data_IF_214092468123
#
_entry.id   IF_214092468123
#
_cell.length_a   1.000
_cell.length_b   1.000
_cell.length_c   1.000
_cell.angle_alpha   90.00
_cell.angle_beta   90.00
_cell.angle_gamma   90.00
#
_symmetry.space_group_name_H-M   'P 1'
#
loop_
_entity.id
_entity.type
_entity.pdbx_description
1 polymer ?
#
# COMPACT_ATOMS: atom_id res chain seq x y z
N UNK A 1 -4.57 -1.67 -26.70
CA UNK A 1 -5.32 -1.46 -25.38
C UNK A 1 -5.80 -0.58 -25.86
N UNK A 2 -7.07 -0.61 -24.54
CA UNK A 2 -8.20 0.12 -24.91
C UNK A 2 -9.15 0.55 -23.56
N UNK A 3 -8.54 1.43 -23.04
CA UNK A 3 -8.76 2.11 -21.75
C UNK A 3 -9.99 2.81 -21.82
N UNK A 4 -10.95 2.71 -22.87
CA UNK A 4 -12.45 2.94 -22.41
C UNK A 4 -13.13 2.01 -22.26
N UNK A 5 -12.99 0.70 -22.07
CA UNK A 5 -13.65 -0.55 -21.34
C UNK A 5 -13.10 0.07 -19.78
N UNK A 6 -12.43 0.63 -19.20
CA UNK A 6 -12.57 0.91 -18.15
C UNK A 6 -13.11 2.05 -17.68
N UNK A 7 -14.26 2.90 -18.08
CA UNK A 7 -15.15 3.76 -17.82
C UNK A 7 -16.33 3.21 -17.26
N UNK A 8 -16.50 2.15 -17.14
CA UNK A 8 -17.71 1.47 -16.53
C UNK A 8 -17.07 0.06 -15.51
N UNK A 9 -17.63 0.82 -14.04
CA UNK A 9 -17.47 -0.65 -13.42
C UNK A 9 -18.61 -1.60 -13.39
N UNK A 10 -17.74 -2.74 -13.14
CA UNK A 10 -18.98 -3.74 -13.92
C UNK A 10 -19.96 -3.82 -12.64
N UNK A 11 -21.23 -4.28 -12.94
CA UNK A 11 -22.31 -4.01 -12.19
C UNK A 11 -22.00 -4.68 -10.66
N UNK A 12 -21.62 -6.20 -10.80
CA UNK A 12 -21.24 -6.93 -9.90
C UNK A 12 -20.22 -6.67 -8.98
N UNK A 13 -19.61 -5.91 -9.50
CA UNK A 13 -18.35 -4.84 -8.50
C UNK A 13 -19.34 -3.75 -7.86
N UNK A 14 -20.04 -2.97 -8.60
CA UNK A 14 -20.71 -1.96 -7.76
C UNK A 14 -21.63 -2.64 -6.77
N UNK A 15 -22.29 -4.06 -7.15
CA UNK A 15 -23.39 -4.14 -6.02
C UNK A 15 -22.66 -4.82 -4.65
N UNK A 16 -21.17 -5.30 -4.95
CA UNK A 16 -20.56 -5.75 -3.73
C UNK A 16 -19.86 -4.50 -3.02
N UNK A 17 -19.24 -3.74 -3.76
CA UNK A 17 -19.31 -2.40 -3.12
C UNK A 17 -19.71 -1.68 -2.22
N UNK A 18 -21.69 -1.71 -2.36
CA UNK A 18 -22.63 -1.44 -2.04
C UNK A 18 -23.16 -2.41 -0.97
N UNK A 19 -22.89 -3.14 -0.85
CA UNK A 19 -22.82 -4.39 0.33
C UNK A 19 -21.77 -4.34 1.24
N UNK A 20 -20.66 -3.58 0.80
CA UNK A 20 -19.38 -3.14 1.45
C UNK A 20 -19.64 -2.09 2.67
N UNK A 21 -20.47 -0.96 1.78
CA UNK A 21 -20.70 0.28 2.09
C UNK A 21 -21.75 0.12 3.96
N UNK A 22 -22.90 -0.81 3.27
CA UNK A 22 -23.68 -0.82 4.44
C UNK A 22 -23.07 -1.93 5.81
N UNK A 23 -21.85 -2.92 5.64
CA UNK A 23 -21.29 -3.47 6.59
C UNK A 23 -20.44 -1.98 7.51
N UNK A 24 -19.73 -1.51 6.46
CA UNK A 24 -18.88 -0.06 7.35
C UNK A 24 -19.56 0.64 7.86
N UNK A 25 -20.85 1.23 8.17
CA UNK A 25 -21.80 2.13 8.09
C UNK A 25 -22.32 1.33 9.94
N UNK A 26 -22.22 -0.04 9.78
CA UNK A 26 -22.13 -0.62 10.94
C UNK A 26 -21.13 -0.65 11.67
N UNK A 27 -19.63 -0.38 12.05
CA UNK A 27 -18.81 0.04 12.12
C UNK A 27 -18.56 1.67 12.49
N UNK A 28 -19.24 2.26 12.02
CA UNK A 28 -18.98 3.93 12.37
C UNK A 28 -20.98 3.85 13.41
N UNK A 29 -21.75 3.32 13.23
CA UNK A 29 -22.64 3.36 13.85
C UNK A 29 -22.25 2.64 15.55
N UNK A 30 -21.96 1.90 15.91
CA UNK A 30 -21.71 0.29 16.73
C UNK A 30 -22.60 -0.45 16.72
N UNK A 31 -22.01 -1.95 16.77
CA UNK A 31 -22.68 -2.86 17.00
C UNK A 31 -23.15 -2.74 18.27
N UNK A 32 -22.77 -2.52 19.17
CA UNK A 32 -23.56 -2.31 20.37
C UNK A 32 -24.96 -1.79 20.23
N UNK A 33 -25.29 -1.45 19.48
CA UNK A 33 -26.18 -0.12 18.81
C UNK A 33 -27.23 -0.23 17.56
N UNK A 34 -27.18 -1.24 16.96
CA UNK A 34 -27.50 -1.67 16.06
C UNK A 34 -28.73 -1.73 16.09
N UNK A 35 -30.01 -1.06 15.10
CA UNK A 35 -31.23 -1.26 14.72
C UNK A 35 -31.93 -2.65 13.99
N UNK A 36 -32.52 -2.96 13.93
CA UNK A 36 -33.29 -4.28 13.34
C UNK A 36 -33.01 -4.07 11.90
N UNK A 37 -33.19 -3.31 11.11
CA UNK A 37 -32.92 -2.81 9.79
C UNK A 37 -31.47 -2.73 9.79
N UNK A 38 -30.25 -2.56 10.57
CA UNK A 38 -28.64 -2.52 9.99
C UNK A 38 -28.60 -4.35 10.62
N UNK A 39 -29.03 -4.96 11.37
CA UNK A 39 -29.31 -6.81 11.31
C UNK A 39 -29.46 -6.82 9.82
N UNK A 40 -30.67 -6.40 9.40
CA UNK A 40 -31.27 -7.35 8.09
C UNK A 40 -30.53 -6.72 7.08
N UNK A 41 -29.94 -5.90 7.02
CA UNK A 41 -28.36 -5.57 5.83
C UNK A 41 -27.18 -6.52 6.22
N UNK A 42 -27.10 -6.62 7.06
CA UNK A 42 -25.34 -7.84 7.55
C UNK A 42 -25.92 -8.79 7.23
N UNK A 43 -27.98 -9.15 7.39
CA UNK A 43 -28.02 -10.92 7.31
C UNK A 43 -28.28 -10.85 5.79
N UNK A 44 -28.25 -9.75 4.88
CA UNK A 44 -28.48 -9.80 3.17
C UNK A 44 -26.97 -10.47 3.20
N UNK A 45 -26.07 -10.01 3.67
CA UNK A 45 -24.67 -10.15 3.06
C UNK A 45 -24.49 -11.82 3.36
N UNK A 46 -24.96 -12.26 4.10
CA UNK A 46 -24.73 -13.99 4.43
C UNK A 46 -25.08 -14.76 2.73
N UNK A 47 -26.08 -14.58 1.75
CA UNK A 47 -26.14 -14.86 0.65
C UNK A 47 -24.77 -15.01 -0.06
N UNK A 48 -24.14 -13.62 -0.08
CA UNK A 48 -22.79 -13.38 -0.60
C UNK A 48 -21.88 -14.62 -0.42
N UNK A 49 -21.78 -15.13 0.43
CA UNK A 49 -21.05 -15.88 1.28
C UNK A 49 -21.33 -17.60 1.03
N UNK A 50 -22.40 -17.94 0.50
CA UNK A 50 -23.44 -19.19 0.42
C UNK A 50 -22.45 -20.05 -0.02
N UNK A 51 -21.69 -20.19 -0.58
CA UNK A 51 -21.12 -21.06 -1.65
C UNK A 51 -19.33 -21.20 -0.64
N UNK A 52 -18.73 -20.34 0.14
CA UNK A 52 -18.09 -19.76 0.84
C UNK A 52 -17.58 -20.63 1.81
N UNK A 53 -16.50 -21.12 2.12
CA UNK A 53 -16.14 -21.65 3.54
C UNK A 53 -16.37 -20.53 4.25
N UNK A 54 -17.02 -19.29 4.63
CA UNK A 54 -17.00 -18.55 5.46
C UNK A 54 -18.92 -18.63 5.41
N UNK A 55 -19.42 -19.35 5.03
CA UNK A 55 -20.83 -19.49 5.37
C UNK A 55 -21.40 -19.35 6.62
N UNK A 56 -21.08 -20.82 7.25
CA UNK A 56 -21.04 -21.02 8.46
C UNK A 56 -21.11 -19.96 9.66
N UNK A 57 -19.54 -19.58 9.66
CA UNK A 57 -19.21 -18.94 10.60
C UNK A 57 -19.87 -17.12 10.55
N UNK A 58 -19.81 -16.69 9.17
CA UNK A 58 -20.37 -15.38 9.11
C UNK A 58 -21.83 -15.48 9.65
N UNK A 59 -23.06 -16.50 9.33
CA UNK A 59 -24.30 -16.52 9.91
C UNK A 59 -24.65 -16.42 11.51
N UNK A 60 -23.36 -17.54 12.01
CA UNK A 60 -23.44 -17.74 13.46
C UNK A 60 -22.73 -16.12 14.03
N UNK A 61 -21.72 -15.78 13.20
CA UNK A 61 -21.28 -14.09 14.16
C UNK A 61 -22.65 -13.08 13.79
N UNK A 62 -23.21 -13.15 12.62
CA UNK A 62 -24.50 -12.33 12.44
C UNK A 62 -25.53 -12.76 13.54
N UNK A 63 -25.85 -14.01 14.03
CA UNK A 63 -27.21 -14.33 15.03
C UNK A 63 -26.52 -13.53 16.00
N UNK A 64 -25.14 -14.19 16.53
CA UNK A 64 -24.96 -14.54 18.00
C UNK A 64 -24.58 -12.25 17.69
N UNK A 65 -24.72 -11.50 17.20
CA UNK A 65 -24.44 -9.99 17.00
C UNK A 65 -26.16 -9.86 17.74
N UNK A 66 -26.79 -10.69 16.43
CA UNK A 66 -28.15 -9.92 16.89
C UNK A 66 -28.86 -10.58 18.25
N UNK A 67 -28.18 -11.41 18.60
CA UNK A 67 -28.76 -11.59 20.88
C UNK A 67 -27.85 -11.24 21.25
N UNK A 68 -26.97 -9.87 21.26
CA UNK A 68 -26.04 -9.30 21.77
C UNK A 68 -25.14 -9.98 22.63
N UNK A 69 -24.96 -11.33 21.91
CA UNK A 69 -23.56 -12.08 22.36
C UNK A 69 -22.32 -11.68 21.50
N UNK A 70 -21.82 -10.51 22.00
CA UNK A 70 -20.42 -10.42 21.72
C UNK A 70 -18.66 -10.92 22.42
N UNK A 71 -18.62 -11.79 21.15
CA UNK A 71 -17.25 -12.59 20.85
C UNK A 71 -16.41 -11.83 19.92
N UNK A 72 -14.97 -11.85 20.08
CA UNK A 72 -13.82 -11.79 19.42
C UNK A 72 -14.23 -12.51 18.59
N UNK A 73 -13.98 -13.33 18.38
CA UNK A 73 -14.51 -14.32 16.80
C UNK A 73 -16.00 -14.06 16.31
N UNK A 74 -16.48 -13.23 16.52
CA UNK A 74 -17.67 -12.55 15.34
C UNK A 74 -17.11 -11.51 14.57
N UNK A 75 -16.47 -10.74 15.15
CA UNK A 75 -15.80 -9.49 14.72
C UNK A 75 -14.56 -9.86 14.25
N UNK A 76 -13.99 -11.02 14.02
CA UNK A 76 -12.91 -11.64 13.57
C UNK A 76 -13.11 -12.12 11.86
N UNK A 77 -14.47 -12.93 12.11
CA UNK A 77 -15.62 -13.51 11.18
C UNK A 77 -15.80 -11.96 10.03
N UNK A 78 -16.42 -11.00 10.52
CA UNK A 78 -16.67 -9.91 9.86
C UNK A 78 -16.08 -8.91 9.42
N UNK A 79 -14.37 -9.39 9.97
CA UNK A 79 -13.49 -8.57 9.38
C UNK A 79 -12.65 -9.25 7.81
N UNK A 80 -12.61 -10.78 8.21
CA UNK A 80 -12.83 -12.22 7.18
C UNK A 80 -13.28 -11.69 6.03
N UNK A 81 -15.00 -11.70 6.32
CA UNK A 81 -15.79 -11.13 5.10
C UNK A 81 -15.54 -9.87 4.33
N UNK A 82 -15.18 -9.02 5.02
CA UNK A 82 -15.23 -7.81 4.33
C UNK A 82 -13.83 -8.07 3.31
N UNK A 83 -12.51 -8.37 4.27
CA UNK A 83 -11.50 -8.90 3.30
C UNK A 83 -11.71 -10.07 1.99
N UNK A 84 -12.41 -10.83 2.14
CA UNK A 84 -13.09 -11.54 0.98
C UNK A 84 -13.28 -11.02 -0.20
N UNK A 85 -14.44 -10.21 0.75
CA UNK A 85 -15.08 -9.22 -0.78
C UNK A 85 -14.41 -7.98 -1.01
N UNK A 86 -13.73 -7.27 -0.78
CA UNK A 86 -12.42 -6.30 -1.43
C UNK A 86 -11.11 -7.07 -2.08
N UNK A 87 -10.91 -8.68 -1.81
CA UNK A 87 -10.55 -9.60 -2.47
C UNK A 87 -11.09 -10.19 -4.12
N UNK A 88 -12.36 -9.98 -3.74
CA UNK A 88 -12.76 -10.72 -5.17
C UNK A 88 -13.37 -9.44 -6.06
N UNK A 89 -13.42 -7.94 -5.48
CA UNK A 89 -13.75 -6.80 -5.74
C UNK A 89 -12.75 -6.75 -6.82
N UNK A 90 -10.95 -6.95 -6.16
CA UNK A 90 -9.98 -6.33 -6.55
C UNK A 90 -9.80 -7.57 -7.48
N UNK A 91 -10.21 -9.08 -7.29
CA UNK A 91 -10.03 -10.13 -8.70
C UNK A 91 -10.45 -9.32 -10.10
N UNK A 92 -11.78 -9.02 -9.53
CA UNK A 92 -12.56 -8.40 -11.13
C UNK A 92 -12.08 -7.35 -11.56
N UNK A 93 -11.73 -6.10 -10.41
CA UNK A 93 -11.10 -5.02 -11.27
C UNK A 93 -9.84 -5.21 -12.12
N UNK A 94 -8.64 -6.74 -11.49
CA UNK A 94 -7.82 -6.68 -12.06
C UNK A 94 -8.01 -7.58 -13.57
N UNK A 95 -8.87 -8.38 -13.74
CA UNK A 95 -9.25 -8.86 -14.65
C UNK A 95 -9.98 -7.81 -15.86
N UNK A 96 -11.01 -6.78 -15.54
CA UNK A 96 -11.16 -5.89 -16.37
C UNK A 96 -10.03 -4.88 -17.09
N UNK A 97 -8.79 -4.55 -15.63
CA UNK A 97 -7.80 -4.06 -16.20
C UNK A 97 -6.74 -4.55 -17.34
N UNK A 98 -6.61 -5.97 -17.00
CA UNK A 98 -6.14 -7.18 -17.49
C UNK A 98 -6.35 -7.36 -19.38
N UNK A 99 -7.69 -7.10 -19.64
CA UNK A 99 -8.78 -7.32 -20.61
C UNK A 99 -8.66 -5.95 -21.55
N UNK A 100 -8.49 -4.70 -20.78
CA UNK A 100 -8.75 -3.57 -21.42
C UNK A 100 -7.23 -3.32 -22.12
N UNK A 101 -6.25 -4.03 -21.03
CA UNK A 101 -4.55 -3.77 -21.71
C UNK A 101 -3.81 -5.02 -22.36
N UNK A 102 -4.77 -5.76 -22.99
CA UNK A 102 -4.30 -6.67 -23.84
C UNK A 102 -3.71 -7.97 -22.91
N UNK A 103 -4.00 -8.48 -21.97
CA UNK A 103 -2.71 -8.76 -20.77
C UNK A 103 -3.59 -10.19 -20.55
N UNK A 104 -2.96 -11.78 -20.33
CA UNK A 104 -3.58 -12.54 -19.79
C UNK A 104 -3.87 -12.28 -18.29
N UNK A 105 -5.39 -12.58 -17.79
CA UNK A 105 -5.11 -12.71 -16.28
C UNK A 105 -4.10 -12.94 -15.76
N UNK A 106 -3.69 -12.45 -14.17
CA UNK A 106 -2.94 -12.97 -13.48
C UNK A 106 -3.28 -14.46 -13.09
N UNK A 107 -2.10 -15.24 -13.01
CA UNK A 107 -2.39 -16.51 -13.05
C UNK A 107 -1.96 -16.55 -11.35
N UNK A 108 -3.17 -17.51 -10.58
CA UNK A 108 -2.88 -17.49 -9.02
C UNK A 108 -1.87 -18.87 -8.85
N UNK A 109 -0.47 -18.38 -8.78
CA UNK A 109 0.40 -18.74 -8.37
C UNK A 109 -0.38 -18.96 -6.88
N UNK A 110 0.27 -20.44 -6.32
CA UNK A 110 -0.04 -20.37 -4.49
C UNK A 110 1.22 -19.59 -3.85
N UNK A 111 0.86 -19.10 -3.10
CA UNK A 111 2.01 -18.60 -2.52
C UNK A 111 2.35 -19.29 -1.58
N UNK A 112 3.42 -20.11 -0.98
CA UNK A 112 4.40 -21.25 -0.61
C UNK A 112 3.85 -20.33 1.12
N UNK A 113 3.27 -20.48 1.55
CA UNK A 113 3.33 -20.21 3.19
C UNK A 113 3.97 -20.72 3.83
N UNK A 114 5.36 -20.14 4.27
CA UNK A 114 6.33 -20.79 5.58
C UNK A 114 5.51 -21.49 6.35
N UNK A 115 5.60 -22.44 7.21
CA UNK A 115 4.93 -23.07 8.53
C UNK A 115 4.87 -21.36 9.00
N UNK A 116 3.69 -20.61 9.79
CA UNK A 116 3.88 -19.95 10.60
C UNK A 116 4.51 -20.15 12.15
N UNK A 117 5.58 -19.65 12.10
CA UNK A 117 6.63 -19.46 13.33
C UNK A 117 5.46 -19.27 14.89
N UNK A 118 4.87 -20.20 15.42
CA UNK A 118 4.41 -19.65 16.52
C UNK A 118 4.67 -18.52 17.66
N UNK A 119 4.21 -17.58 17.82
CA UNK A 119 4.70 -16.33 17.95
C UNK A 119 4.83 -16.75 20.11
N UNK A 120 5.97 -15.91 20.39
CA UNK A 120 6.19 -16.21 21.58
C UNK A 120 5.34 -16.16 22.81
N UNK A 121 5.24 -16.63 23.56
CA UNK A 121 3.59 -16.94 24.71
C UNK A 121 3.45 -15.50 25.41
N UNK A 122 4.04 -14.62 25.48
CA UNK A 122 3.63 -13.47 25.31
C UNK A 122 2.92 -12.37 24.21
N UNK A 123 2.88 -12.78 23.23
CA UNK A 123 2.96 -12.37 22.16
C UNK A 123 1.01 -12.80 22.14
N UNK A 124 0.94 -13.78 22.43
CA UNK A 124 -0.19 -14.68 22.68
C UNK A 124 -1.60 -13.38 23.35
N UNK A 125 -0.84 -13.34 24.47
CA UNK A 125 -1.64 -12.44 25.29
C UNK A 125 -1.97 -11.16 24.52
N UNK A 126 -0.56 -10.59 23.87
CA UNK A 126 -1.09 -9.37 23.61
C UNK A 126 -1.92 -9.37 22.11
N UNK A 127 -2.24 -10.18 21.79
CA UNK A 127 -2.53 -10.77 20.25
C UNK A 127 -4.15 -10.90 20.69
N UNK A 128 -4.30 -11.24 21.96
CA UNK A 128 -5.63 -11.43 22.25
C UNK A 128 -6.46 -10.06 22.88
N UNK A 129 -5.66 -9.54 23.69
CA UNK A 129 -6.13 -7.90 24.33
C UNK A 129 -6.23 -6.72 22.77
N UNK A 130 -5.70 -7.38 21.48
CA UNK A 130 -5.64 -6.59 20.61
C UNK A 130 -6.89 -6.85 20.08
N UNK A 131 -7.50 -8.04 20.11
CA UNK A 131 -8.78 -8.78 19.62
C UNK A 131 -10.09 -8.11 20.14
N UNK A 132 -9.41 -7.90 21.85
CA UNK A 132 -10.63 -8.06 22.55
C UNK A 132 -10.58 -6.20 22.44
N UNK A 133 -9.79 -5.27 22.52
CA UNK A 133 -9.82 -3.84 22.11
C UNK A 133 -10.30 -3.20 20.99
N UNK A 134 -9.82 -4.16 20.06
CA UNK A 134 -10.88 -3.89 18.24
C UNK A 134 -12.36 -3.93 18.71
N UNK A 135 -12.83 -5.89 19.01
CA UNK A 135 -13.85 -5.63 19.27
C UNK A 135 -14.97 -4.52 20.18
N UNK A 136 -14.34 -3.96 21.17
CA UNK A 136 -14.35 -2.74 22.06
C UNK A 136 -14.59 -1.53 20.91
N UNK A 137 -14.21 -1.10 20.38
CA UNK A 137 -14.29 -0.23 19.40
C UNK A 137 -15.48 -0.45 18.75
N UNK A 138 -15.53 -1.45 17.74
CA UNK A 138 -16.31 -2.21 17.00
C UNK A 138 -17.97 -2.04 17.54
N UNK A 139 -18.05 -2.10 18.62
CA UNK A 139 -18.94 -2.36 19.97
C UNK A 139 -19.61 -0.42 20.23
N UNK A 140 -18.92 0.35 20.40
CA UNK A 140 -18.66 1.61 20.85
C UNK A 140 -19.02 1.99 19.48
N UNK A 141 -18.74 1.83 17.93
CA UNK A 141 -18.86 2.53 16.72
C UNK A 141 -17.88 3.89 17.20
N UNK A 142 -17.45 3.70 15.87
CA UNK A 142 -16.05 5.15 15.68
C UNK A 142 -16.73 6.58 15.70
N UNK A 143 -18.28 6.46 15.48
CA UNK A 143 -18.80 8.08 15.89
C UNK A 143 -19.24 7.97 17.26
N UNK A 144 -18.83 7.33 18.24
CA UNK A 144 -19.10 7.26 19.49
C UNK A 144 -17.93 7.18 20.50
N UNK A 145 -16.80 6.94 19.80
CA UNK A 145 -15.47 6.92 20.83
C UNK A 145 -15.42 7.91 21.37
N UNK A 146 -14.80 7.62 23.01
CA UNK A 146 -14.37 8.37 23.54
C UNK A 146 -12.61 7.93 24.01
N UNK A 147 -11.74 8.38 24.68
CA UNK A 147 -10.56 8.67 24.89
C UNK A 147 -10.34 7.18 26.02
N UNK A 148 -11.08 7.16 26.45
CA UNK A 148 -11.25 6.00 27.75
C UNK A 148 -11.54 4.69 26.90
N UNK A 149 -11.83 4.70 25.97
CA UNK A 149 -11.77 3.34 25.00
C UNK A 149 -10.51 3.07 23.92
N UNK A 150 -10.08 4.15 23.63
CA UNK A 150 -8.99 4.15 22.71
C UNK A 150 -7.43 3.88 23.91
N UNK A 151 -7.01 4.68 25.42
CA UNK A 151 -6.29 4.70 25.60
C UNK A 151 -5.61 3.91 26.31
N UNK A 152 -6.48 2.74 26.78
CA UNK A 152 -6.30 2.16 28.04
C UNK A 152 -5.03 0.57 26.89
N UNK A 153 -5.41 0.62 25.56
CA UNK A 153 -4.50 -0.38 24.93
C UNK A 153 -3.02 0.24 24.64
N UNK A 154 -2.69 1.82 24.91
CA UNK A 154 -1.30 1.51 24.92
C UNK A 154 -0.22 1.33 25.64
N UNK A 155 -0.50 1.11 26.58
CA UNK A 155 0.41 0.09 27.47
C UNK A 155 0.79 -1.74 26.77
N UNK A 156 -0.01 -2.05 26.53
CA UNK A 156 -0.11 -3.31 25.08
C UNK A 156 0.81 -3.05 23.63
N UNK A 157 0.66 -1.61 23.50
CA UNK A 157 1.06 -1.07 22.08
C UNK A 157 2.67 -1.00 22.25
N UNK A 158 3.01 -0.20 23.38
CA UNK A 158 4.28 0.06 23.77
C UNK A 158 5.11 -1.32 24.18
N UNK A 159 4.43 -2.25 24.68
CA UNK A 159 5.36 -3.80 24.95
C UNK A 159 5.21 -4.14 23.49
N UNK A 160 4.65 -4.16 22.35
CA UNK A 160 4.73 -5.06 20.86
C UNK A 160 5.67 -4.31 20.56
N UNK A 161 5.86 -2.64 20.71
CA UNK A 161 6.70 -2.02 19.89
C UNK A 161 8.30 -2.16 20.51
N UNK A 162 8.80 -3.09 21.44
CA UNK A 162 9.69 -3.65 22.18
C UNK A 162 10.01 -4.76 21.45
N UNK A 163 9.12 -5.48 20.82
CA UNK A 163 9.29 -6.89 20.05
C UNK A 163 9.33 -6.66 18.98
N UNK A 164 10.48 -6.84 18.36
CA UNK A 164 10.92 -7.00 16.96
C UNK A 164 10.17 -8.10 16.07
N UNK A 165 9.35 -9.64 16.39
CA UNK A 165 8.28 -10.07 15.97
C UNK A 165 7.17 -9.03 15.76
N UNK A 166 6.77 -8.35 16.44
CA UNK A 166 5.21 -7.95 16.59
C UNK A 166 5.86 -6.45 15.84
N UNK A 167 6.68 -5.81 15.24
CA UNK A 167 7.17 -4.71 14.59
C UNK A 167 5.78 -4.35 13.71
N UNK A 168 4.94 -4.95 12.94
CA UNK A 168 4.27 -5.01 11.46
C UNK A 168 2.85 -4.44 12.46
N UNK A 169 2.40 -5.43 13.70
CA UNK A 169 1.48 -5.38 14.54
C UNK A 169 1.28 -3.71 15.42
N UNK A 170 2.55 -3.71 15.42
CA UNK A 170 2.74 -2.59 16.61
C UNK A 170 2.51 -1.24 15.04
N UNK A 171 3.02 -1.31 14.33
CA UNK A 171 3.20 -0.42 13.23
C UNK A 171 1.35 0.43 12.86
N UNK A 172 0.70 -1.04 12.50
CA UNK A 172 -0.38 -1.03 12.39
C UNK A 172 -1.66 -0.53 13.49
N UNK A 173 -0.96 -0.87 14.31
CA UNK A 173 -1.74 -0.93 15.69
C UNK A 173 -1.54 0.77 16.17
N UNK A 174 -0.70 1.39 15.87
CA UNK A 174 -0.18 2.17 16.05
C UNK A 174 -0.70 3.92 15.50
N UNK A 175 -0.86 3.25 14.62
CA UNK A 175 -0.92 4.01 13.24
C UNK A 175 -2.59 4.42 13.44
N UNK A 176 -3.48 3.12 13.50
CA UNK A 176 -4.80 3.11 14.05
C UNK A 176 -5.15 4.37 15.11
N UNK A 177 -4.42 3.39 15.96
CA UNK A 177 -4.64 4.43 17.31
C UNK A 177 -4.15 5.79 17.71
N UNK A 178 -3.30 6.33 16.71
CA UNK A 178 -2.65 7.59 16.16
C UNK A 178 -3.71 8.73 15.50
N UNK A 179 -4.34 7.72 14.59
CA UNK A 179 -5.36 8.50 13.80
C UNK A 179 -6.74 8.45 14.72
N UNK A 180 -7.13 7.55 15.39
CA UNK A 180 -8.48 7.62 16.26
C UNK A 180 -8.42 9.26 17.59
N UNK A 181 -6.84 8.95 18.28
CA UNK A 181 -6.94 9.96 19.05
C UNK A 181 -6.69 11.78 18.13
N UNK A 182 -5.84 11.58 17.31
CA UNK A 182 -6.05 12.64 16.37
C UNK A 182 -7.46 13.88 16.16
N UNK A 183 -8.33 12.70 15.95
CA UNK A 183 -9.43 13.28 15.98
C UNK A 183 -10.25 14.01 17.42
N UNK A 184 -9.94 13.85 18.53
CA UNK A 184 -10.62 13.99 20.02
C UNK A 184 -9.13 15.16 20.67
N UNK A 185 -9.81 16.51 21.46
CA UNK A 185 -11.60 16.39 21.75
C UNK A 185 -12.64 16.97 20.26
N UNK A 186 -13.37 16.01 20.07
CA UNK A 186 -14.70 16.39 19.08
C UNK A 186 -15.57 17.21 19.35
N UNK A 187 -14.69 18.78 18.85
CA UNK A 187 -15.78 20.01 19.21
C UNK A 187 -16.30 20.62 17.74
N UNK A 188 -16.67 19.09 17.43
CA UNK A 188 -17.59 19.51 15.99
C UNK A 188 -17.23 18.25 15.00
N UNK A 189 -18.55 17.58 14.57
CA UNK A 189 -18.40 16.62 13.83
C UNK A 189 -17.61 16.25 12.58
N UNK A 190 -15.98 16.17 12.84
CA UNK A 190 -15.36 15.89 11.45
C UNK A 190 -16.13 14.94 10.80
N UNK A 191 -15.70 14.87 9.21
CA UNK A 191 -15.86 13.30 8.68
C UNK A 191 -15.19 12.60 9.04
N UNK A 192 -15.79 11.09 9.80
CA UNK A 192 -15.33 9.78 9.86
C UNK A 192 -14.47 9.35 8.35
N UNK A 193 -13.32 9.35 8.51
CA UNK A 193 -12.72 8.22 7.51
C UNK A 193 -13.26 7.11 7.79
N UNK A 194 -14.60 6.50 6.96
CA UNK A 194 -14.90 5.64 7.38
C UNK A 194 -14.01 4.37 6.54
N UNK A 195 -14.19 4.04 5.35
CA UNK A 195 -13.36 3.16 4.45
C UNK A 195 -12.05 2.94 5.19
N UNK A 196 -10.96 4.22 5.54
CA UNK A 196 -9.78 3.99 6.43
C UNK A 196 -9.87 3.72 7.71
N UNK A 197 -10.85 4.35 8.29
CA UNK A 197 -10.43 3.27 9.61
C UNK A 197 -11.02 2.23 9.64
N UNK A 198 -12.11 1.46 8.83
CA UNK A 198 -12.83 0.08 8.32
C UNK A 198 -11.97 -0.97 8.46
N UNK A 199 -10.68 0.01 7.50
CA UNK A 199 -9.96 -0.84 6.28
C UNK A 199 -8.44 -0.75 7.79
N UNK A 200 -8.46 -0.12 8.37
CA UNK A 200 -7.00 -0.06 9.48
C UNK A 200 -7.44 -1.30 10.27
N UNK A 201 -9.04 -1.22 11.02
CA UNK A 201 -9.41 -2.14 12.20
C UNK A 201 -9.45 -3.26 11.47
N UNK A 202 -9.79 -3.88 10.36
CA UNK A 202 -10.03 -5.00 9.60
C UNK A 202 -8.40 -5.20 9.66
N UNK A 203 -7.97 -4.94 8.97
CA UNK A 203 -6.45 -5.50 8.91
C UNK A 203 -5.63 -5.80 10.19
N UNK A 204 -6.36 -5.34 11.55
CA UNK A 204 -5.26 -4.88 12.57
C UNK A 204 -6.23 -6.56 13.13
N UNK A 205 -7.63 -6.70 13.09
CA UNK A 205 -8.18 -7.78 13.61
C UNK A 205 -7.52 -8.92 13.12
N UNK A 206 -7.27 -9.47 11.92
CA UNK A 206 -7.17 -10.28 10.88
C UNK A 206 -5.58 -10.72 11.18
N UNK A 207 -4.61 -9.86 11.02
CA UNK A 207 -3.55 -9.84 11.83
C UNK A 207 -3.43 -10.48 13.47
N UNK A 208 -4.11 -9.52 14.37
CA UNK A 208 -4.16 -10.38 15.54
C UNK A 208 -4.74 -11.70 15.71
N UNK A 209 -5.39 -12.64 14.78
CA UNK A 209 -5.98 -13.71 14.43
C UNK A 209 -4.62 -14.69 13.93
N UNK A 210 -4.07 -14.19 12.96
CA UNK A 210 -3.43 -14.69 12.51
C UNK A 210 -1.72 -14.69 12.79
N UNK A 211 -0.54 -15.43 12.49
CA UNK A 211 0.80 -15.29 13.38
C UNK A 211 1.13 -14.97 11.80
N UNK A 212 1.97 -13.58 12.26
CA UNK A 212 2.84 -12.69 11.18
C UNK A 212 3.68 -13.91 9.90
N UNK A 213 3.29 -14.05 9.04
CA UNK A 213 3.68 -14.76 8.01
C UNK A 213 4.82 -13.97 7.60
N UNK A 214 6.18 -13.89 7.42
CA UNK A 214 7.63 -13.72 7.24
C UNK A 214 7.53 -14.32 5.24
N UNK A 215 7.28 -13.37 4.96
CA UNK A 215 7.69 -13.37 3.28
C UNK A 215 8.70 -14.24 3.06
N UNK A 216 8.82 -15.41 2.18
CA UNK A 216 10.21 -15.67 2.11
C UNK A 216 10.27 -15.35 1.00
N UNK A 217 11.92 -15.29 0.84
CA UNK A 217 12.61 -14.37 -0.24
C UNK A 217 14.16 -15.74 -0.80
N UNK A 218 14.59 -15.41 -1.90
CA UNK A 218 14.73 -15.93 -2.55
C UNK A 218 15.94 -14.65 -3.24
N UNK A 219 17.46 -15.19 -3.19
CA UNK A 219 18.37 -14.62 -3.36
C UNK A 219 18.19 -14.10 -5.54
N UNK A 220 18.33 -13.03 -5.60
CA UNK A 220 18.30 -12.78 -7.29
C UNK A 220 20.10 -11.72 -7.34
N UNK A 221 19.95 -12.05 -8.83
CA UNK A 221 21.40 -11.31 -9.12
C UNK A 221 20.88 -11.19 -10.88
N UNK A 222 21.38 -9.76 -11.31
CA UNK A 222 21.27 -9.56 -12.70
C UNK A 222 20.77 -7.96 -13.07
N UNK A 223 20.41 -7.43 -13.75
CA UNK A 223 20.60 -6.03 -14.48
C UNK A 223 18.81 -5.50 -14.02
N UNK A 224 18.66 -4.70 -13.15
CA UNK A 224 17.79 -4.05 -13.02
C UNK A 224 17.40 -2.77 -13.48
N UNK A 225 15.91 -2.35 -14.33
CA UNK A 225 15.89 -0.89 -15.37
C UNK A 225 15.09 -1.27 -14.79
N UNK A 226 15.11 0.39 -14.20
CA UNK A 226 14.30 1.20 -13.79
C UNK A 226 13.09 2.31 -14.52
N UNK A 227 12.21 1.29 -14.09
CA UNK A 227 10.90 2.08 -15.23
C UNK A 227 9.85 2.85 -14.86
N UNK A 228 10.06 3.73 -13.66
CA UNK A 228 9.42 4.72 -13.11
C UNK A 228 9.59 4.75 -11.17
N UNK A 229 9.06 5.95 -10.92
CA UNK A 229 8.97 6.21 -9.13
C UNK A 229 7.72 6.91 -8.64
N UNK A 230 7.48 6.26 -7.42
CA UNK A 230 6.32 7.51 -6.90
C UNK A 230 6.66 7.51 -5.26
N UNK A 231 6.43 8.52 -5.34
CA UNK A 231 6.86 9.15 -4.07
C UNK A 231 5.20 9.62 -3.59
N UNK A 232 5.64 9.12 -1.77
CA UNK A 232 4.43 9.13 -0.73
C UNK A 232 5.23 9.22 0.17
N UNK A 233 4.17 10.80 0.71
CA UNK A 233 4.43 11.29 1.83
C UNK A 233 3.37 11.25 3.09
N UNK A 234 3.56 11.10 4.08
CA UNK A 234 3.28 11.26 5.01
C UNK A 234 3.80 12.07 6.31
N UNK A 235 2.96 12.46 7.47
CA UNK A 235 3.62 13.54 8.62
C UNK A 235 5.15 13.22 8.73
N UNK A 236 5.35 11.72 9.17
CA UNK A 236 6.07 11.41 9.58
C UNK A 236 7.11 10.20 8.97
N UNK A 237 6.81 9.95 7.90
CA UNK A 237 7.36 9.38 6.72
C UNK A 237 7.46 9.78 5.48
N UNK A 238 8.41 9.41 4.74
CA UNK A 238 8.46 9.33 3.12
C UNK A 238 8.49 8.03 2.76
N UNK A 239 8.42 7.94 1.26
CA UNK A 239 8.54 6.08 0.69
C UNK A 239 8.61 6.54 -0.53
N UNK A 240 9.90 6.27 -1.26
CA UNK A 240 10.25 6.26 -2.43
C UNK A 240 9.89 4.81 -2.92
N UNK A 241 8.94 4.89 -4.00
CA UNK A 241 8.63 3.22 -4.68
C UNK A 241 9.61 3.26 -6.18
N UNK A 242 9.95 2.51 -6.14
CA UNK A 242 11.35 2.29 -7.43
C UNK A 242 10.61 0.98 -8.59
N UNK A 243 9.60 1.18 -9.51
CA UNK A 243 9.27 0.35 -10.22
C UNK A 243 10.56 0.26 -11.09
N UNK A 244 10.73 -1.23 -11.29
CA UNK A 244 11.58 -1.76 -12.09
C UNK A 244 11.87 -3.26 -13.25
N UNK A 245 12.27 -3.12 -13.71
CA UNK A 245 12.03 -4.89 -14.65
C UNK A 245 13.14 -5.26 -14.12
N UNK A 246 13.59 -6.34 -13.87
CA UNK A 246 14.21 -7.41 -13.58
C UNK A 246 14.92 -8.31 -15.03
N UNK A 247 15.90 -8.23 -15.52
CA UNK A 247 16.11 -9.27 -15.82
C UNK A 247 17.29 -10.29 -15.08
N UNK A 248 16.61 -11.21 -14.60
CA UNK A 248 17.64 -12.11 -14.00
C UNK A 248 18.32 -12.99 -14.49
N UNK A 249 19.63 -13.43 -13.87
CA UNK A 249 20.89 -13.80 -14.46
C UNK A 249 20.36 -14.67 -14.30
N UNK A 250 20.28 -16.02 -16.19
CA UNK A 250 19.75 -17.47 -16.03
C UNK A 250 18.66 -17.25 -16.37
N UNK A 251 17.94 -16.19 -16.47
CA UNK A 251 16.55 -16.04 -17.06
C UNK A 251 15.96 -15.56 -18.10
N UNK A 252 15.41 -16.20 -19.11
CA UNK A 252 15.18 -15.25 -20.29
C UNK A 252 13.52 -14.65 -20.08
N UNK A 253 13.57 -14.23 -18.80
CA UNK A 253 12.09 -14.23 -18.39
C UNK A 253 12.48 -12.78 -17.91
N UNK A 254 11.38 -11.39 -18.09
CA UNK A 254 11.88 -9.94 -17.39
C UNK A 254 11.09 -9.90 -16.46
N UNK A 255 10.91 -9.96 -14.93
CA UNK A 255 10.20 -9.92 -13.90
C UNK A 255 9.90 -8.03 -13.76
N UNK A 256 8.78 -7.56 -12.94
CA UNK A 256 8.62 -6.20 -12.68
C UNK A 256 8.64 -6.70 -11.23
N UNK A 257 9.21 -5.60 -10.68
CA UNK A 257 9.89 -5.72 -8.86
C UNK A 257 9.35 -4.54 -8.53
N UNK A 258 9.31 -4.14 -7.64
CA UNK A 258 9.40 -2.85 -6.54
C UNK A 258 10.28 -3.08 -5.63
N UNK A 259 10.77 -1.64 -5.21
CA UNK A 259 11.61 -1.54 -4.59
C UNK A 259 10.68 -0.09 -3.51
N UNK A 260 11.63 -0.56 -2.20
CA UNK A 260 10.53 0.54 -1.36
C UNK A 260 11.78 1.38 -0.31
N UNK A 261 11.83 2.61 -0.79
CA UNK A 261 12.91 2.97 0.47
C UNK A 261 12.20 4.19 1.02
N UNK A 262 12.09 3.66 2.84
CA UNK A 262 11.59 4.55 3.80
C UNK A 262 11.80 5.40 4.79
N UNK A 263 11.91 6.24 4.78
CA UNK A 263 12.86 7.47 5.50
C UNK A 263 11.74 7.68 6.71
N UNK A 264 11.80 7.72 7.88
CA UNK A 264 11.40 8.77 8.91
C UNK A 264 11.72 10.24 8.81
N UNK A 265 10.48 10.67 8.93
CA UNK A 265 10.94 12.76 8.41
C UNK A 265 10.19 12.91 10.08
N UNK A 266 10.12 14.45 10.20
CA UNK A 266 9.36 15.75 10.60
C UNK A 266 8.77 16.30 9.62
N UNK A 267 7.85 17.20 9.91
CA UNK A 267 6.97 17.86 8.66
C UNK A 267 7.80 19.15 8.05
N UNK A 268 9.00 19.69 8.74
CA UNK A 268 9.69 20.38 8.00
C UNK A 268 10.65 20.24 7.10
N UNK A 269 10.31 18.54 7.04
CA UNK A 269 11.93 18.15 5.99
C UNK A 269 10.70 17.71 5.02
N UNK A 270 10.91 18.86 3.66
CA UNK A 270 10.04 18.64 2.45
C UNK A 270 10.92 18.95 1.18
N UNK A 271 10.61 18.19 0.28
CA UNK A 271 11.49 18.81 -1.04
C UNK A 271 12.87 18.20 -1.03
N UNK A 272 13.78 18.81 -1.64
CA UNK A 272 15.40 18.34 -2.20
C UNK A 272 16.05 17.53 -0.63
N UNK A 273 15.62 17.61 0.53
CA UNK A 273 15.70 16.98 2.07
C UNK A 273 15.35 15.87 2.35
N UNK A 274 14.12 15.34 1.08
CA UNK A 274 13.92 14.05 1.62
C UNK A 274 15.10 13.54 0.17
N UNK A 275 15.75 13.82 -0.69
CA UNK A 275 16.58 13.20 -1.42
C UNK A 275 17.68 12.57 -0.59
N UNK A 276 17.83 13.68 0.27
CA UNK A 276 19.22 13.51 1.61
C UNK A 276 18.97 12.12 2.40
N UNK A 277 17.71 12.13 3.04
CA UNK A 277 17.14 11.14 3.57
C UNK A 277 16.98 9.41 2.79
N UNK A 278 17.01 9.63 1.90
CA UNK A 278 16.95 8.32 0.59
C UNK A 278 18.41 8.13 0.73
N UNK A 279 19.18 9.08 0.42
CA UNK A 279 20.43 8.88 0.19
C UNK A 279 20.97 8.00 1.59
N UNK A 280 20.94 7.81 2.86
CA UNK A 280 21.58 7.27 3.75
C UNK A 280 21.18 6.08 3.75
N UNK A 281 20.31 5.59 3.02
CA UNK A 281 19.94 4.22 2.82
C UNK A 281 19.74 3.80 1.47
N UNK A 282 19.98 4.11 0.58
CA UNK A 282 19.80 3.79 -1.12
C UNK A 282 21.03 4.46 -2.26
N UNK A 283 21.96 4.73 -1.55
CA UNK A 283 22.85 5.83 -2.23
C UNK A 283 23.16 5.73 -3.91
N UNK A 284 23.45 4.29 -3.97
CA UNK A 284 23.56 3.60 -5.95
C UNK A 284 22.08 3.77 -6.60
N UNK A 285 21.12 3.25 -5.54
CA UNK A 285 19.72 3.62 -6.57
C UNK A 285 20.08 5.17 -6.68
N UNK A 286 19.61 5.89 -5.47
CA UNK A 286 19.55 7.60 -6.29
C UNK A 286 20.54 7.50 -7.31
N UNK A 287 21.98 7.26 -6.91
CA UNK A 287 22.48 7.79 -8.16
C UNK A 287 22.40 7.06 -9.58
N UNK A 288 21.94 6.21 -9.85
CA UNK A 288 21.17 5.38 -10.57
C UNK A 288 19.53 6.22 -11.50
N UNK A 289 18.66 6.39 -10.44
CA UNK A 289 18.22 7.79 -11.48
C UNK A 289 18.37 9.13 -11.41
N UNK A 290 19.64 9.77 -11.12
CA UNK A 290 19.98 11.28 -11.13
C UNK A 290 20.78 10.97 -12.16
N UNK A 291 21.12 9.76 -12.46
CA UNK A 291 22.12 9.12 -13.81
C UNK A 291 21.74 8.70 -14.98
N UNK A 292 20.37 8.21 -14.92
CA UNK A 292 19.25 7.30 -15.78
C UNK A 292 20.36 6.52 -16.04
N UNK A 293 20.58 5.46 -15.29
CA UNK A 293 21.37 4.43 -15.12
C UNK A 293 20.72 3.16 -15.18
N UNK A 294 20.78 1.67 -15.64
CA UNK A 294 20.55 0.82 -14.98
C UNK A 294 21.24 0.51 -13.57
N UNK A 295 21.26 -0.92 -13.11
CA UNK A 295 21.85 -1.25 -11.72
C UNK A 295 21.73 -2.70 -12.20
N UNK A 296 23.32 -2.98 -11.71
CA UNK A 296 23.73 -4.22 -12.06
C UNK A 296 22.94 -4.87 -9.97
N UNK A 297 22.33 -5.79 -9.69
CA UNK A 297 21.87 -5.86 -8.66
C UNK A 297 23.39 -7.59 -8.24
N UNK A 298 23.93 -7.87 -6.69
CA UNK A 298 24.08 -9.03 -6.81
C UNK A 298 23.47 -9.93 -5.52
N UNK A 299 22.95 -10.49 -5.63
CA UNK A 299 22.21 -11.62 -4.59
C UNK A 299 21.47 -11.10 -3.44
N UNK A 300 20.35 -10.14 -4.37
CA UNK A 300 19.72 -9.34 -3.58
C UNK A 300 18.42 -9.78 -3.45
N UNK A 301 18.18 -9.81 -1.99
CA UNK A 301 16.70 -10.71 -1.46
C UNK A 301 15.81 -10.52 -2.37
N UNK A 302 14.72 -11.08 -3.05
CA UNK A 302 13.32 -10.48 -3.32
C UNK A 302 12.58 -11.55 -3.23
N UNK A 303 11.33 -10.90 -2.52
CA UNK A 303 10.31 -11.70 -1.63
C UNK A 303 9.04 -12.40 -2.46
N UNK A 304 8.36 -12.86 -2.08
CA UNK A 304 7.43 -13.65 -3.28
C UNK A 304 6.32 -13.11 -3.74
N UNK A 305 6.00 -11.23 -3.13
CA UNK A 305 5.27 -10.75 -3.73
C UNK A 305 5.97 -9.75 -4.77
N UNK A 306 7.20 -10.14 -5.48
CA UNK A 306 7.69 -9.46 -5.85
C UNK A 306 8.72 -8.11 -5.88
N UNK A 307 8.22 -8.03 -4.11
CA UNK A 307 9.27 -6.81 -3.72
C UNK A 307 10.83 -7.17 -3.63
N UNK A 308 11.65 -6.16 -4.33
CA UNK A 308 12.97 -6.66 -3.64
C UNK A 308 13.33 -5.58 -2.13
N UNK A 309 14.02 -6.81 -1.55
CA UNK A 309 14.67 -6.17 0.04
C UNK A 309 15.75 -5.38 -0.52
N UNK A 310 15.93 -4.09 -0.59
CA UNK A 310 16.91 -2.96 -1.05
C UNK A 310 17.84 -3.04 0.04
N UNK A 311 18.97 -3.53 -0.49
CA UNK A 311 20.44 -3.65 -0.24
C UNK A 311 21.54 -3.18 -1.21
N UNK A 312 21.49 -1.32 -0.23
CA UNK A 312 22.53 -0.45 -1.35
C UNK A 312 23.82 -1.49 -1.73
N UNK A 313 24.36 -2.24 -0.73
CA UNK A 313 25.88 -2.87 -0.55
C UNK A 313 25.82 -3.85 -1.98
N UNK A 314 24.86 -4.28 -2.32
CA UNK A 314 24.34 -5.89 -3.01
C UNK A 314 23.82 -4.45 -4.62
N UNK A 315 24.17 -3.28 -4.70
CA UNK A 315 24.04 -3.22 -6.36
C UNK A 315 24.80 -1.89 -6.47
N UNK A 316 25.14 -1.77 -8.11
CA UNK A 316 25.84 -0.65 -8.66
C UNK A 316 25.48 -0.03 -9.62
N UNK A 317 25.23 1.52 -9.74
CA UNK A 317 24.84 1.74 -11.11
C UNK A 317 26.09 1.22 -12.27
N UNK A 318 25.04 0.96 -13.06
CA UNK A 318 26.18 0.58 -14.61
C UNK A 318 25.34 1.40 -15.73
N UNK A 319 25.30 0.79 -17.23
CA UNK A 319 25.13 1.13 -18.05
C UNK A 319 23.97 2.74 -18.65
N UNK A 320 24.24 3.76 -19.01
CA UNK A 320 23.11 4.63 -19.32
C UNK A 320 22.16 3.74 -19.88
N UNK A 321 20.62 4.07 -19.75
CA UNK A 321 19.60 3.71 -19.62
C UNK A 321 18.58 4.41 -20.65
N UNK A 322 17.60 4.22 -21.35
CA UNK A 322 16.73 4.67 -21.99
C UNK A 322 15.63 3.98 -21.16
N UNK A 323 14.57 4.82 -20.26
CA UNK A 323 13.62 4.34 -19.23
C UNK A 323 12.68 4.16 -20.04
N UNK A 324 12.46 4.93 -21.27
CA UNK A 324 11.04 4.59 -22.31
C UNK A 324 11.33 3.69 -23.09
N UNK A 325 12.08 3.47 -23.92
CA UNK A 325 12.73 1.99 -24.60
C UNK A 325 12.61 0.81 -23.39
N UNK A 326 13.27 0.72 -22.31
CA UNK A 326 13.05 0.22 -21.25
C UNK A 326 11.43 -0.40 -20.64
N UNK A 327 10.95 0.80 -20.46
CA UNK A 327 9.24 0.71 -20.56
C UNK A 327 8.33 0.10 -21.21
N UNK A 328 8.85 0.52 -22.51
CA UNK A 328 8.21 0.28 -23.49
C UNK A 328 8.74 -1.58 -24.19
N UNK A 329 9.76 -1.77 -23.66
CA UNK A 329 10.08 -3.06 -23.95
C UNK A 329 9.75 -4.07 -22.97
N UNK A 330 9.57 -3.47 -21.47
CA UNK A 330 9.31 -4.90 -20.46
C UNK A 330 7.37 -5.02 -20.32
N UNK A 331 6.83 -3.28 -20.55
CA UNK A 331 5.29 -3.49 -20.41
C UNK A 331 4.82 -3.80 -21.85
N UNK A 332 5.14 -2.84 -22.97
CA UNK A 332 4.64 -3.17 -24.09
C UNK A 332 4.27 -5.07 -24.84
N UNK A 333 4.80 -5.54 -23.58
CA UNK A 333 4.32 -7.20 -23.89
C UNK A 333 4.26 -7.97 -22.51
N UNK A 334 2.78 -8.92 -22.36
CA UNK A 334 2.52 -9.43 -21.37
C UNK A 334 3.87 -9.54 -20.84
N UNK A 335 3.64 -9.21 -19.10
CA UNK A 335 5.06 -9.48 -18.13
C UNK A 335 4.82 -11.00 -18.02
N UNK A 336 5.90 -11.98 -18.01
CA UNK A 336 5.98 -12.73 -17.66
C UNK A 336 5.31 -13.52 -16.19
N UNK A 337 5.38 -12.52 -15.08
CA UNK A 337 5.47 -12.98 -14.10
C UNK A 337 4.48 -11.83 -13.14
N UNK A 338 3.52 -11.52 -12.54
CA UNK A 338 3.13 -11.09 -11.88
C UNK A 338 3.39 -10.97 -10.61
N UNK A 339 3.57 -10.05 -9.86
CA UNK A 339 3.43 -10.74 -8.08
C UNK A 339 2.42 -10.89 -7.42
N UNK A 340 2.47 -12.11 -6.92
CA UNK A 340 1.60 -12.92 -6.44
C UNK A 340 0.70 -11.62 -4.89
N UNK A 341 -0.15 -11.15 -4.79
CA UNK A 341 -0.28 -10.48 -3.57
C UNK A 341 -1.00 -11.34 -2.66
N UNK A 342 -0.49 -10.94 -0.98
CA UNK A 342 -1.15 -11.73 0.03
C UNK A 342 -2.91 -11.44 -0.06
N UNK A 343 -3.88 -12.06 0.37
CA UNK A 343 -5.01 -12.04 0.57
C UNK A 343 -5.02 -10.56 1.26
N UNK A 344 -3.99 -9.87 2.46
CA UNK A 344 -4.29 -8.88 3.18
C UNK A 344 -3.80 -7.45 2.00
N UNK A 345 -2.90 -7.86 1.09
CA UNK A 345 -2.98 -6.78 -0.17
C UNK A 345 -3.83 -6.69 -1.29
N UNK A 346 -4.95 -7.64 -1.09
CA UNK A 346 -5.88 -7.79 -2.53
C UNK A 346 -7.28 -6.52 -2.01
N UNK A 347 -7.17 -5.07 -1.78
CA UNK A 347 -7.58 -4.53 -1.75
C UNK A 347 -8.09 -3.73 -3.26
N UNK A 348 -8.95 -3.08 -3.36
CA UNK A 348 -9.33 -1.97 -4.61
C UNK A 348 -8.52 -1.13 -4.75
N UNK A 349 -8.33 -0.33 -3.49
CA UNK A 349 -7.41 1.20 -3.94
C UNK A 349 -6.01 0.58 -3.79
N UNK A 350 -5.65 -0.59 -3.89
CA UNK A 350 -4.01 -0.96 -3.66
C UNK A 350 -3.64 -1.68 -5.22
N UNK A 351 -4.74 -1.36 -6.30
CA UNK A 351 -4.42 -1.78 -7.56
C UNK A 351 -3.35 -0.63 -8.05
N UNK A 352 -2.56 -1.29 -8.80
CA UNK A 352 -1.08 -0.39 -8.78
C UNK A 352 -0.82 -0.98 -10.22
N UNK A 353 -1.00 -1.17 -11.60
CA UNK A 353 -1.13 -1.54 -12.74
C UNK A 353 0.23 -0.74 -13.63
N UNK A 354 1.48 -0.62 -13.47
CA UNK A 354 2.39 -0.34 -14.31
C UNK A 354 2.16 -0.42 -16.03
N UNK A 355 1.99 0.92 -16.67
CA UNK A 355 1.78 0.53 -17.95
C UNK A 355 2.11 1.60 -18.97
N UNK A 356 2.79 1.42 -19.58
CA UNK A 356 3.09 2.46 -20.84
C UNK A 356 1.94 2.75 -21.77
N UNK A 357 2.01 3.88 -21.77
CA UNK A 357 1.06 4.21 -23.06
C UNK A 357 1.44 5.41 -24.00
N UNK A 358 1.21 4.62 -24.96
CA UNK A 358 2.07 4.96 -26.51
C UNK A 358 1.23 6.29 -26.65
N UNK A 359 1.87 7.43 -27.50
CA UNK A 359 1.14 8.70 -27.61
C UNK A 359 -0.23 8.31 -28.59
N UNK A 360 -0.63 7.40 -29.15
CA UNK A 360 -1.77 7.19 -30.20
C UNK A 360 -2.80 6.74 -29.78
N UNK A 361 -2.34 6.63 -28.48
CA UNK A 361 -3.67 5.33 -27.16
C UNK A 361 -3.83 6.19 -26.32
N UNK A 362 -3.27 7.90 -25.85
CA UNK A 362 -3.73 8.64 -24.66
C UNK A 362 -5.14 9.17 -25.14
N UNK A 363 -6.50 8.76 -24.27
CA UNK A 363 -7.32 9.19 -24.43
C UNK A 363 -7.87 10.52 -23.83
N UNK A 364 -7.59 11.33 -24.10
CA UNK A 364 -7.64 13.00 -23.58
C UNK A 364 -8.68 12.69 -22.68
N UNK A 365 -9.60 12.28 -22.64
CA UNK A 365 -10.75 11.52 -22.19
C UNK A 365 -10.96 10.66 -20.39
N UNK A 366 -9.78 9.99 -20.67
CA UNK A 366 -9.54 9.22 -19.54
C UNK A 366 -8.59 10.52 -17.88
N UNK A 367 -9.11 9.93 -17.13
CA UNK A 367 -8.81 10.94 -15.65
C UNK A 367 -7.24 10.71 -15.25
N UNK A 368 -6.61 11.61 -15.60
CA UNK A 368 -5.61 11.65 -14.57
C UNK A 368 -5.58 12.40 -13.10
N UNK A 369 -4.80 11.20 -12.45
CA UNK A 369 -4.31 12.00 -10.87
C UNK A 369 -3.18 12.43 -11.19
N UNK A 370 -3.18 13.95 -10.79
CA UNK A 370 -2.40 14.94 -10.54
C UNK A 370 -1.81 15.49 -9.34
N UNK A 371 -2.65 15.22 -8.23
CA UNK A 371 -2.30 15.13 -7.08
C UNK A 371 -1.07 14.87 -6.14
N UNK A 372 -1.06 13.35 -6.91
CA UNK A 372 -0.37 13.09 -5.59
C UNK A 372 1.42 13.20 -6.88
N UNK A 373 1.23 14.00 -7.48
CA UNK A 373 2.66 14.32 -7.74
C UNK A 373 3.23 15.06 -7.07
N UNK A 374 4.69 14.51 -6.74
CA UNK A 374 5.70 15.03 -5.68
C UNK A 374 5.66 16.57 -5.68
N UNK A 375 5.33 17.46 -5.17
CA UNK A 375 5.73 19.18 -5.24
C UNK A 375 7.27 19.39 -5.66
N UNK A 376 8.65 18.27 -5.85
CA UNK A 376 9.52 18.72 -5.78
C UNK A 376 10.02 18.12 -7.51
N UNK A 377 8.76 17.35 -8.33
CA UNK A 377 9.45 16.99 -9.41
C UNK A 377 7.41 17.21 -9.96
N UNK A 378 6.96 18.14 -10.33
CA UNK A 378 5.58 17.99 -10.73
C UNK A 378 5.53 17.94 -12.51
N UNK A 379 5.26 16.52 -12.45
CA UNK A 379 4.84 16.17 -14.07
C UNK A 379 3.41 17.22 -14.27
N UNK A 380 3.11 17.91 -14.71
CA UNK A 380 1.92 19.04 -14.73
C UNK A 380 0.87 18.76 -16.09
N UNK A 381 0.01 18.45 -16.19
CA UNK A 381 -1.03 18.19 -17.46
C UNK A 381 -0.10 18.62 -18.97
N UNK A 382 0.36 19.47 -19.14
CA UNK A 382 1.40 20.61 -19.87
C UNK A 382 2.34 19.47 -20.65
N UNK A 383 3.23 18.59 -19.51
CA UNK A 383 4.29 17.36 -20.06
C UNK A 383 3.62 16.58 -20.42
N UNK A 384 2.25 16.01 -20.75
CA UNK A 384 1.57 15.21 -21.44
C UNK A 384 0.98 15.52 -22.83
N UNK A 385 0.75 16.84 -22.52
CA UNK A 385 0.77 17.42 -24.42
C UNK A 385 1.99 17.50 -24.80
N UNK A 386 1.54 16.65 -25.70
CA UNK A 386 2.57 16.80 -26.98
C UNK A 386 4.00 15.70 -26.73
N UNK A 387 3.58 14.46 -25.59
CA UNK A 387 4.51 13.54 -25.08
C UNK A 387 4.80 12.74 -26.31
N UNK A 388 5.41 11.83 -26.29
CA UNK A 388 5.81 10.47 -27.26
C UNK A 388 5.88 9.45 -26.24
N UNK A 389 4.68 9.79 -25.64
CA UNK A 389 4.52 8.59 -24.66
C UNK A 389 4.67 8.79 -23.33
N UNK A 390 3.87 7.85 -22.27
CA UNK A 390 4.37 8.12 -20.48
C UNK A 390 4.28 6.81 -20.50
N UNK A 391 4.93 6.19 -19.03
CA UNK A 391 4.83 5.77 -18.03
C UNK A 391 3.82 5.85 -16.99
N UNK A 392 2.60 5.22 -16.30
CA UNK A 392 1.53 5.60 -15.63
C UNK A 392 1.32 4.15 -14.63
N UNK A 393 1.22 4.82 -13.67
CA UNK A 393 0.02 3.61 -12.86
C UNK A 393 -1.35 3.57 -13.32
N UNK A 394 -1.86 3.03 -13.42
CA UNK A 394 -3.35 2.45 -13.51
C UNK A 394 -3.56 2.33 -12.41
N UNK A 395 -4.92 2.87 -11.89
CA UNK A 395 -5.23 2.88 -10.28
C UNK A 395 -6.56 2.69 -9.95
N UNK A 396 -7.09 1.84 -9.13
CA UNK A 396 -8.86 2.45 -8.71
C UNK A 396 -8.94 3.09 -7.42
N UNK A 397 -9.79 4.17 -7.40
CA UNK A 397 -9.83 4.52 -6.22
C UNK A 397 -11.26 4.94 -6.06
N UNK A 398 -12.03 5.36 -4.83
CA UNK A 398 -13.18 5.70 -4.90
C UNK A 398 -14.25 5.57 -6.35
N UNK A 399 -14.74 4.10 -6.72
CA UNK A 399 -15.34 3.75 -7.57
C UNK A 399 -14.68 3.94 -9.47
N UNK A 400 -13.59 4.65 -9.40
CA UNK A 400 -13.28 5.16 -10.88
C UNK A 400 -11.89 5.06 -10.66
N UNK A 401 -11.31 4.19 -12.38
CA UNK A 401 -10.29 4.18 -12.39
C UNK A 401 -9.33 5.44 -13.24
N UNK A 402 -7.96 5.93 -12.79
CA UNK A 402 -7.23 6.94 -13.06
C UNK A 402 -5.93 6.48 -13.73
N UNK A 403 -5.21 7.20 -14.24
CA UNK A 403 -3.82 7.23 -14.38
C UNK A 403 -3.03 8.56 -13.57
N UNK A 404 -1.99 7.53 -12.73
CA UNK A 404 -1.20 8.50 -12.39
C UNK A 404 0.36 8.49 -13.27
N UNK A 405 0.43 9.74 -13.99
CA UNK A 405 1.79 9.49 -14.87
C UNK A 405 3.04 9.46 -14.27
N UNK A 406 4.07 8.47 -14.15
CA UNK A 406 5.18 8.99 -13.33
C UNK A 406 6.38 8.87 -14.11
N UNK A 407 6.50 8.82 -15.18
CA UNK A 407 7.39 9.33 -16.26
C UNK A 407 6.95 9.65 -17.51
N UNK A 408 7.17 10.87 -18.07
CA UNK A 408 7.04 11.32 -19.55
C UNK A 408 7.99 11.92 -20.15
N UNK A 409 7.98 11.37 -21.59
CA UNK A 409 8.83 11.47 -22.55
C UNK A 409 8.58 12.57 -23.78
N UNK A 410 9.13 14.11 -23.90
CA UNK A 410 9.01 14.92 -24.49
C UNK A 410 10.15 15.06 -25.69
N UNK A 411 10.49 14.13 -26.19
CA UNK A 411 11.54 14.10 -27.46
C UNK A 411 12.72 14.20 -27.17
N UNK A 412 13.12 14.88 -25.53
CA UNK A 412 14.43 14.69 -25.55
C UNK A 412 15.32 13.87 -24.84
N UNK A 413 16.53 13.82 -24.69
CA UNK A 413 17.43 12.91 -24.66
C UNK A 413 17.05 12.14 -23.49
N UNK A 414 16.59 13.16 -22.06
CA UNK A 414 15.97 12.63 -20.81
C UNK A 414 14.62 12.29 -20.48
N UNK A 415 13.70 11.11 -20.51
CA UNK A 415 12.56 11.61 -20.23
C UNK A 415 12.24 12.32 -19.12
N UNK A 416 11.37 13.52 -18.39
CA UNK A 416 10.99 13.62 -17.13
C UNK A 416 10.65 12.45 -16.06
N UNK A 417 10.90 12.36 -14.80
CA UNK A 417 10.44 10.50 -13.73
C UNK A 417 9.97 11.81 -12.82
N UNK A 418 9.41 11.27 -11.98
CA UNK A 418 8.79 11.57 -10.60
C UNK A 418 10.22 10.94 -9.59
N UNK A 419 10.28 11.93 -8.87
CA UNK A 419 11.75 11.79 -7.85
C UNK A 419 13.17 12.11 -8.23
N UNK A 420 13.61 12.17 -9.86
CA UNK A 420 14.52 12.32 -10.50
C UNK A 420 14.79 13.59 -9.88
N UNK A 421 14.20 14.41 -9.57
CA UNK A 421 15.13 16.12 -8.84
C UNK A 421 15.11 15.86 -7.93
N UNK A 422 14.50 15.46 -6.94
CA UNK A 422 14.76 14.64 -5.60
C UNK A 422 16.06 13.87 -5.50
N UNK A 423 16.40 12.89 -6.67
CA UNK A 423 17.39 12.03 -6.25
C UNK A 423 19.05 13.07 -6.81
N UNK A 424 18.76 13.97 -7.52
CA UNK A 424 19.64 14.96 -7.86
C UNK A 424 19.91 16.28 -7.04
N UNK A 425 19.01 16.42 -6.58
CA UNK A 425 18.90 17.45 -5.31
C UNK A 425 19.83 16.89 -4.10
N UNK A 426 19.66 15.63 -3.96
CA UNK A 426 20.03 15.19 -2.64
C UNK A 426 21.70 15.48 -1.88
N UNK A 427 22.37 15.70 -3.08
CA UNK A 427 24.26 16.08 -3.80
C UNK A 427 23.98 18.00 -2.86
N UNK A 428 22.79 18.51 -2.85
CA UNK A 428 22.65 20.29 -2.62
C UNK A 428 22.79 20.18 -1.72
N UNK A 429 21.83 19.79 -0.07
CA UNK A 429 21.06 19.97 0.83
C UNK A 429 22.51 20.15 1.42
N UNK A 430 23.33 21.80 1.60
CA UNK A 430 24.48 22.28 2.48
C UNK A 430 23.80 22.07 3.93
N UNK A 431 24.85 22.74 4.56
CA UNK A 431 25.03 23.10 5.82
C UNK A 431 23.75 24.21 6.23
N UNK A 432 23.07 24.24 7.28
CA UNK A 432 21.53 25.00 6.86
C UNK A 432 20.34 24.45 6.71
N UNK A 433 20.46 23.56 5.98
CA UNK A 433 18.71 22.83 5.98
C UNK A 433 18.31 22.35 7.05
N UNK A 434 17.06 22.08 7.08
CA UNK A 434 16.21 21.83 8.12
C UNK A 434 16.87 20.32 8.70
N UNK A 435 17.27 19.54 7.90
CA UNK A 435 17.71 17.94 8.44
C UNK A 435 18.91 18.17 9.00
N UNK A 436 20.20 19.54 8.48
CA UNK A 436 21.11 19.12 9.35
C UNK A 436 21.29 19.93 10.68
N UNK A 437 20.38 20.64 10.68
CA UNK A 437 20.30 21.22 11.86
C UNK A 437 19.18 20.55 13.16
N UNK A 438 18.69 19.69 12.55
CA UNK A 438 17.97 19.07 13.66
C UNK A 438 19.27 17.56 13.76
N UNK A 439 20.22 17.13 12.96
CA UNK A 439 20.93 16.34 13.21
C UNK A 439 22.01 16.95 14.25
N UNK A 440 22.64 18.09 14.17
CA UNK A 440 23.26 18.66 14.78
C UNK A 440 22.76 18.45 16.60
N UNK A 441 21.30 19.49 16.40
CA UNK A 441 20.51 19.57 17.77
C UNK A 441 20.39 18.16 18.31
N UNK A 442 20.07 16.96 17.67
CA UNK A 442 20.48 15.66 18.34
C UNK A 442 21.70 15.16 18.66
N UNK A 443 22.48 15.16 18.03
CA UNK A 443 24.14 15.14 18.56
C UNK A 443 24.57 16.29 20.04
N UNK A 444 24.30 17.02 19.85
CA UNK A 444 23.87 17.87 21.26
C UNK A 444 23.21 17.28 22.34
N UNK A 445 22.24 17.02 22.04
CA UNK A 445 21.24 16.60 23.37
C UNK A 445 21.84 15.20 23.70
N UNK A 446 22.82 14.08 22.55
CA UNK A 446 23.03 13.33 22.87
C UNK A 446 24.23 12.92 23.51
N UNK A 447 25.52 13.87 23.30
CA UNK A 447 26.41 14.42 24.22
C UNK A 447 26.28 14.92 25.50
N UNK A 448 24.56 15.57 25.97
CA UNK A 448 24.99 16.30 27.16
C UNK A 448 24.09 14.52 27.90
N UNK A 449 24.13 13.88 27.46
CA UNK A 449 23.33 12.38 28.72
C UNK A 449 24.69 11.17 28.77
N UNK A 450 26.18 11.37 27.90
CA UNK A 450 27.18 10.89 27.92
C UNK A 450 27.89 12.04 29.22
#
# INVERSE_FOLDING_TARGET
>A
MSLRDLKTTPEPVAQAAAALERLDEAFVTGFGRLSSANLEALAGLQRSFAATPLAAEFAAAIQGIGRSEFLDRHFLVLAAARASVHGAIHDALVAQASAALDRPPPAVEAIEARPAQSPPPQAAVWLESTRQWLMELALAGFSNLEVDIILPFQATLDAMESEPSMARHAALLGGLMGELLAVFPNKGAPEIPRLRWVDLWSRAMIMAAAPPEALATRSVSGELKILGTDLRQHDMAATLVVFAALDEAGSKATRICRIYLTAFKVDVIQGDELGALFTEIGANLLAALAGGQRLTIKDMPLAGNGDLRWDDAKAKPGAKASVIEDAAAALGKAPAARPVLFPADRHPALIEELVWVPPSEYAKDFPLEIDRMAETDELVGTDLAGSKGFVALLRHDGGAWFLQPIVVSKGKPQPRMVGQALAAGAKKTGRGSSLAILKERASKLLRKKS
#
